data_IF_264812966487
#
_entry.id   IF_264812966487
#
_cell.length_a   1.000
_cell.length_b   1.000
_cell.length_c   1.000
_cell.angle_alpha   90.00
_cell.angle_beta   90.00
_cell.angle_gamma   90.00
#
_symmetry.space_group_name_H-M   'P 1'
#
loop_
_entity.id
_entity.type
_entity.pdbx_description
1 polymer ?
#
# COMPACT_ATOMS: atom_id res chain seq x y z
N UNK A 1 -24.37 -29.62 8.45
CA UNK A 1 -23.23 -28.80 8.37
C UNK A 1 -22.93 -27.68 9.68
N UNK A 2 -22.35 -27.42 10.35
CA UNK A 2 -21.94 -26.52 11.41
C UNK A 2 -22.04 -25.19 10.58
N UNK A 3 -22.79 -24.04 11.48
CA UNK A 3 -22.46 -23.02 10.46
C UNK A 3 -21.31 -22.16 10.67
N UNK A 4 -20.26 -22.18 11.38
CA UNK A 4 -18.98 -22.02 11.13
C UNK A 4 -17.97 -22.83 10.45
N UNK A 5 -18.22 -24.25 10.32
CA UNK A 5 -17.82 -24.64 8.61
C UNK A 5 -18.22 -24.25 7.28
N UNK A 6 -19.37 -23.64 7.42
CA UNK A 6 -20.16 -23.25 5.98
C UNK A 6 -19.24 -21.74 5.81
N UNK A 7 -19.35 -20.86 6.65
CA UNK A 7 -18.59 -19.93 6.84
C UNK A 7 -16.92 -19.74 6.87
N UNK A 8 -16.19 -21.19 6.71
CA UNK A 8 -14.92 -21.24 6.31
C UNK A 8 -14.77 -21.52 5.41
N UNK A 9 -15.87 -22.30 4.65
CA UNK A 9 -15.47 -22.49 3.11
C UNK A 9 -16.31 -22.05 2.22
N UNK A 10 -16.41 -20.26 2.65
CA UNK A 10 -16.80 -19.40 2.37
C UNK A 10 -15.63 -18.35 2.10
N UNK A 11 -14.70 -18.25 3.88
CA UNK A 11 -13.81 -17.92 3.63
C UNK A 11 -12.47 -18.24 2.64
N UNK A 12 -12.41 -19.77 3.20
CA UNK A 12 -11.55 -20.56 1.80
C UNK A 12 -11.77 -20.16 0.17
N UNK A 13 -12.94 -19.88 -0.25
CA UNK A 13 -13.11 -19.51 -1.57
C UNK A 13 -12.45 -18.25 -1.66
N UNK A 14 -12.73 -17.08 -0.65
CA UNK A 14 -12.36 -16.01 -1.05
C UNK A 14 -11.11 -15.95 -0.92
N UNK A 15 -10.49 -16.72 -0.17
CA UNK A 15 -8.78 -16.79 -0.18
C UNK A 15 -7.95 -17.38 -0.74
N UNK A 16 -8.91 -18.15 -1.19
CA UNK A 16 -8.41 -19.31 -2.35
C UNK A 16 -8.07 -17.87 -4.15
N UNK A 17 -9.17 -17.28 -3.97
CA UNK A 17 -9.38 -16.51 -5.35
C UNK A 17 -8.04 -15.14 -4.67
N UNK A 18 -8.16 -14.48 -3.72
CA UNK A 18 -7.05 -13.64 -3.77
C UNK A 18 -5.41 -14.03 -3.53
N UNK A 19 -5.10 -15.09 -2.98
CA UNK A 19 -3.82 -16.10 -3.44
C UNK A 19 -3.67 -16.01 -4.64
N UNK A 20 -4.54 -16.61 -5.75
CA UNK A 20 -4.16 -16.53 -7.23
C UNK A 20 -4.21 -15.53 -7.93
N UNK A 21 -4.82 -14.15 -7.31
CA UNK A 21 -4.75 -13.07 -8.06
C UNK A 21 -3.41 -12.58 -7.74
N UNK A 22 -2.68 -13.01 -6.84
CA UNK A 22 -1.59 -12.03 -6.71
C UNK A 22 -0.41 -12.81 -7.14
N UNK A 23 0.30 -12.61 -8.19
CA UNK A 23 1.93 -12.95 -8.79
C UNK A 23 2.67 -13.27 -7.99
N UNK A 24 2.75 -12.89 -6.71
CA UNK A 24 4.17 -12.75 -5.58
C UNK A 24 3.74 -13.73 -4.31
N UNK A 25 2.95 -14.43 -4.23
CA UNK A 25 2.17 -15.44 -3.52
C UNK A 25 2.05 -16.91 -3.68
N UNK A 26 3.50 -16.99 -3.75
CA UNK A 26 4.05 -18.42 -4.67
C UNK A 26 3.54 -19.21 -3.21
N UNK A 27 4.17 -19.02 -2.78
CA UNK A 27 4.61 -19.83 -1.45
C UNK A 27 3.60 -20.18 -0.34
N UNK A 28 2.42 -19.30 -0.63
CA UNK A 28 0.88 -19.47 -0.14
C UNK A 28 0.28 -20.12 -0.74
N UNK A 29 0.40 -19.94 -2.10
CA UNK A 29 0.10 -20.99 -3.05
C UNK A 29 0.39 -22.66 -2.88
N UNK A 30 1.22 -23.20 -2.24
CA UNK A 30 1.95 -24.20 -2.26
C UNK A 30 0.97 -24.71 -1.04
N UNK A 31 1.38 -23.69 -0.05
CA UNK A 31 0.81 -24.22 1.09
C UNK A 31 -0.88 -24.56 0.85
N UNK A 32 -1.29 -23.76 0.53
CA UNK A 32 -2.79 -23.91 0.01
C UNK A 32 -2.77 -24.88 -0.62
N UNK A 33 -2.10 -25.98 -1.75
CA UNK A 33 -2.31 -26.85 -2.42
C UNK A 33 -2.56 -28.09 -1.29
N UNK A 34 -1.33 -27.83 -0.57
CA UNK A 34 -1.32 -29.39 0.32
C UNK A 34 -2.32 -28.90 1.32
N UNK A 35 -2.66 -27.73 1.76
CA UNK A 35 -4.07 -28.05 2.78
C UNK A 35 -5.57 -28.38 1.95
N UNK A 36 -5.33 -28.17 0.44
CA UNK A 36 -6.53 -28.69 -0.27
C UNK A 36 -6.72 -30.61 0.02
N UNK A 37 -5.25 -30.76 -0.29
CA UNK A 37 -5.11 -32.35 0.11
C UNK A 37 -5.95 -33.26 1.35
N UNK A 38 -6.34 -32.47 1.90
CA UNK A 38 -7.56 -32.95 2.69
C UNK A 38 -8.70 -31.54 3.28
N UNK A 39 -9.06 -31.35 2.41
CA UNK A 39 -9.66 -30.04 2.55
C UNK A 39 -10.75 -30.06 3.40
N UNK A 40 -11.74 -30.89 3.54
CA UNK A 40 -13.05 -30.80 4.17
C UNK A 40 -12.41 -31.33 5.65
N UNK A 41 -11.76 -32.64 6.15
CA UNK A 41 -11.12 -32.61 7.40
C UNK A 41 -10.52 -31.31 7.96
N UNK A 42 -9.45 -30.56 7.62
CA UNK A 42 -8.96 -29.43 7.86
C UNK A 42 -9.95 -28.27 8.11
N UNK A 43 -10.76 -27.97 7.25
CA UNK A 43 -11.61 -27.20 7.77
C UNK A 43 -12.53 -27.72 9.36
N UNK A 44 -13.17 -28.94 9.02
CA UNK A 44 -13.68 -29.11 10.26
C UNK A 44 -13.12 -28.78 11.45
N UNK A 45 -11.49 -29.39 11.33
CA UNK A 45 -10.38 -29.34 12.41
C UNK A 45 -10.49 -27.87 12.67
N UNK A 46 -9.99 -26.82 12.02
CA UNK A 46 -9.89 -25.50 11.99
C UNK A 46 -11.68 -24.65 12.95
N UNK A 47 -12.63 -25.72 12.47
CA UNK A 47 -13.79 -25.03 13.03
C UNK A 47 -14.16 -25.16 14.69
N UNK A 48 -13.36 -26.32 14.70
CA UNK A 48 -13.25 -27.31 16.23
C UNK A 48 -12.32 -26.09 16.87
N UNK A 49 -11.37 -25.82 16.86
CA UNK A 49 -9.92 -25.21 17.31
C UNK A 49 -10.65 -23.85 17.53
N UNK A 50 -11.14 -23.09 16.62
CA UNK A 50 -12.22 -21.68 16.43
C UNK A 50 -12.59 -21.46 17.88
N UNK A 51 -13.81 -22.67 17.69
CA UNK A 51 -14.64 -22.90 18.61
C UNK A 51 -13.92 -22.58 19.91
N UNK A 52 -12.88 -23.82 20.57
CA UNK A 52 -12.23 -23.92 21.52
C UNK A 52 -11.54 -22.51 21.52
N UNK A 53 -11.09 -21.19 21.04
CA UNK A 53 -10.13 -20.58 20.91
C UNK A 53 -9.26 -21.07 21.00
N UNK A 54 -8.60 -22.27 20.46
CA UNK A 54 -7.54 -22.82 20.80
C UNK A 54 -6.30 -22.57 19.57
N UNK A 55 -5.37 -21.85 19.61
CA UNK A 55 -5.15 -21.87 17.61
C UNK A 55 -3.96 -22.31 18.33
N UNK A 56 -3.36 -22.81 19.30
CA UNK A 56 -1.81 -22.50 19.75
C UNK A 56 -1.00 -22.99 18.68
N UNK A 57 -0.86 -24.54 17.93
CA UNK A 57 -0.19 -25.15 17.49
C UNK A 57 0.11 -24.56 15.98
N UNK A 58 -0.70 -23.80 15.23
CA UNK A 58 -1.02 -22.82 14.30
C UNK A 58 0.06 -21.92 14.30
N UNK A 59 -0.28 -21.12 15.74
CA UNK A 59 0.67 -19.69 16.10
C UNK A 59 2.24 -20.37 16.25
N UNK A 60 2.45 -21.82 16.68
CA UNK A 60 3.90 -21.38 16.48
C UNK A 60 4.76 -21.82 15.33
N UNK A 61 3.60 -22.51 14.32
CA UNK A 61 4.46 -21.72 12.61
C UNK A 61 4.54 -20.48 12.33
N UNK A 62 4.18 -19.73 12.94
CA UNK A 62 4.37 -18.41 12.75
C UNK A 62 5.50 -18.34 12.65
N UNK A 63 6.37 -17.13 11.27
CA UNK A 63 7.57 -16.53 11.21
C UNK A 63 7.38 -15.49 10.39
N UNK A 64 8.75 -15.21 9.99
CA UNK A 64 8.94 -14.58 8.99
C UNK A 64 9.50 -14.46 7.41
N UNK A 65 9.10 -13.37 6.24
CA UNK A 65 10.68 -13.65 5.64
C UNK A 65 10.19 -12.06 4.86
N UNK A 66 12.08 -11.90 4.76
CA UNK A 66 12.73 -10.88 4.47
C UNK A 66 12.59 -10.58 3.23
N UNK A 67 11.76 -8.98 2.64
CA UNK A 67 11.69 -9.37 1.06
C UNK A 67 12.03 -8.18 0.80
N UNK A 68 13.64 -7.77 -0.28
CA UNK A 68 14.28 -6.62 -0.59
C UNK A 68 13.49 -5.25 -0.84
N UNK A 69 13.11 -4.40 -0.12
CA UNK A 69 11.85 -3.04 -0.50
C UNK A 69 13.06 -2.63 -1.49
N UNK A 70 14.43 -1.91 -1.46
CA UNK A 70 15.22 -1.03 -2.27
C UNK A 70 16.49 -2.07 -1.94
N UNK A 71 17.45 -1.76 -3.33
CA UNK A 71 18.70 -2.36 -4.01
C UNK A 71 19.42 -1.62 -4.07
N UNK A 72 20.59 -1.41 -4.05
CA UNK A 72 21.48 -0.25 -4.85
C UNK A 72 23.00 -1.00 -5.24
N UNK A 73 23.35 -0.97 -6.30
CA UNK A 73 24.44 -1.11 -6.80
C UNK A 73 25.49 -0.83 -6.36
N UNK A 74 26.66 -1.48 -5.35
CA UNK A 74 27.58 -1.06 -4.93
C UNK A 74 28.67 0.13 -5.88
N UNK A 75 28.69 0.98 -5.58
CA UNK A 75 29.14 1.67 -6.58
C UNK A 75 30.93 1.61 -5.98
N UNK A 76 31.94 1.45 -7.06
CA UNK A 76 33.49 1.36 -7.15
C UNK A 76 33.67 2.72 -6.37
N UNK A 77 34.62 2.46 -5.30
CA UNK A 77 35.24 3.76 -4.19
C UNK A 77 36.02 4.44 -5.31
N UNK A 78 35.93 4.56 -6.49
CA UNK A 78 37.08 5.56 -7.38
C UNK A 78 36.31 6.19 -8.07
N UNK A 79 36.93 7.89 -7.86
CA UNK A 79 36.24 9.02 -8.46
C UNK A 79 36.87 8.98 -9.63
N UNK A 80 37.86 7.89 -10.41
CA UNK A 80 37.80 7.84 -12.06
C UNK A 80 36.68 6.12 -12.57
N UNK A 81 36.32 6.73 -13.88
CA UNK A 81 35.92 5.70 -14.87
C UNK A 81 37.03 4.96 -15.45
N UNK A 82 36.17 3.80 -14.88
CA UNK A 82 37.07 2.33 -15.20
C UNK A 82 36.22 2.01 -16.56
N UNK A 83 36.90 1.86 -17.93
CA UNK A 83 36.35 1.04 -18.79
C UNK A 83 36.79 -0.11 -19.09
N UNK A 84 36.15 -1.54 -18.88
CA UNK A 84 36.57 -2.58 -18.80
C UNK A 84 35.88 -3.51 -19.63
N UNK A 85 36.49 -4.47 -20.62
CA UNK A 85 35.84 -5.79 -21.06
C UNK A 85 35.40 -6.93 -19.82
N UNK A 86 36.44 -6.76 -18.84
CA UNK A 86 35.92 -7.67 -17.66
C UNK A 86 34.92 -7.62 -17.02
N UNK A 87 34.19 -9.00 -17.14
CA UNK A 87 32.73 -9.40 -16.61
C UNK A 87 33.27 -9.37 -15.05
N UNK A 88 32.23 -8.47 -14.54
CA UNK A 88 32.85 -8.25 -12.99
C UNK A 88 31.61 -8.63 -12.50
N UNK A 89 31.53 -9.13 -11.09
CA UNK A 89 30.37 -9.61 -10.47
C UNK A 89 29.78 -8.05 -9.53
N UNK A 90 28.85 -7.98 -9.69
CA UNK A 90 28.03 -6.50 -9.31
C UNK A 90 27.66 -6.97 -8.22
N UNK A 91 27.95 -5.78 -7.23
CA UNK A 91 28.08 -6.32 -5.65
C UNK A 91 26.87 -5.32 -5.26
N UNK A 92 25.27 -6.32 -5.22
CA UNK A 92 23.99 -5.33 -4.35
C UNK A 92 24.01 -5.22 -2.77
N UNK A 93 23.91 -4.03 -2.72
CA UNK A 93 23.68 -4.02 -1.24
C UNK A 93 22.31 -3.55 -0.91
N UNK A 94 21.07 -4.17 0.12
CA UNK A 94 19.74 -4.13 0.38
C UNK A 94 20.14 -2.78 1.34
N UNK A 95 19.43 -1.85 0.78
CA UNK A 95 19.36 -0.48 1.98
C UNK A 95 17.78 -0.69 2.68
N UNK A 96 16.42 -1.12 1.69
CA UNK A 96 16.00 -1.51 2.77
C UNK A 96 15.13 -3.07 2.95
N UNK A 97 13.75 -3.14 3.59
CA UNK A 97 13.60 -4.27 3.32
C UNK A 97 12.25 -4.75 4.07
N UNK A 98 11.00 -5.16 3.30
CA UNK A 98 9.81 -5.51 4.02
C UNK A 98 9.61 -6.59 4.98
N UNK A 99 9.15 -7.45 6.23
CA UNK A 99 9.08 -8.34 6.62
C UNK A 99 7.64 -8.24 6.81
N UNK A 100 7.65 -9.63 5.02
CA UNK A 100 6.24 -10.22 5.83
C UNK A 100 5.96 -11.62 6.76
N UNK A 101 5.06 -11.31 7.08
CA UNK A 101 4.09 -12.30 7.96
C UNK A 101 4.54 -14.04 7.23
N UNK A 102 5.14 -15.29 7.94
CA UNK A 102 5.01 -16.32 6.93
C UNK A 102 4.39 -16.93 7.90
N UNK A 103 2.63 -17.45 7.52
CA UNK A 103 2.14 -17.96 8.19
C UNK A 103 1.18 -19.46 7.79
N UNK A 104 0.94 -20.64 7.90
CA UNK A 104 0.27 -21.48 8.10
C UNK A 104 -1.51 -20.77 7.64
N UNK A 105 -1.88 -21.89 6.26
CA UNK A 105 -3.32 -21.34 5.68
C UNK A 105 -3.99 -21.07 6.46
N UNK A 106 -4.58 -22.04 7.76
CA UNK A 106 -5.11 -21.52 9.10
C UNK A 106 -5.27 -20.58 9.51
N UNK A 107 -4.33 -19.99 9.69
CA UNK A 107 -4.19 -18.38 9.86
C UNK A 107 -4.52 -17.50 8.82
N UNK A 108 -4.31 -17.54 8.00
CA UNK A 108 -5.10 -17.30 6.53
C UNK A 108 -6.90 -17.15 6.67
N UNK A 109 -7.07 -18.32 7.11
CA UNK A 109 -8.51 -18.25 6.68
C UNK A 109 -8.93 -17.88 8.18
N UNK A 110 -8.60 -17.56 9.22
CA UNK A 110 -9.32 -16.71 10.10
C UNK A 110 -9.57 -15.82 10.12
N UNK A 111 -8.19 -15.42 9.49
CA UNK A 111 -8.10 -13.30 9.03
C UNK A 111 -8.72 -13.34 8.16
N UNK A 112 -9.50 -14.46 7.28
CA UNK A 112 -10.58 -13.67 6.11
C UNK A 112 -11.98 -14.18 6.85
N UNK A 113 -12.02 -15.06 7.97
CA UNK A 113 -13.07 -15.26 8.34
C UNK A 113 -13.18 -13.63 9.44
N UNK A 114 -12.31 -13.55 10.02
CA UNK A 114 -12.79 -11.89 10.67
C UNK A 114 -13.16 -10.82 9.51
N UNK A 115 -12.56 -10.83 8.42
CA UNK A 115 -13.11 -9.84 7.30
C UNK A 115 -14.28 -10.21 7.10
N UNK A 116 -14.61 -11.08 7.06
CA UNK A 116 -16.00 -11.56 6.40
C UNK A 116 -17.35 -11.02 7.59
N UNK A 117 -16.78 -11.19 8.55
CA UNK A 117 -17.94 -10.94 10.16
C UNK A 117 -17.63 -9.98 10.62
N UNK A 118 -16.59 -8.97 10.88
CA UNK A 118 -15.95 -7.71 11.56
C UNK A 118 -15.47 -6.53 10.38
N UNK A 119 -14.98 -7.16 9.61
CA UNK A 119 -13.57 -6.29 8.71
C UNK A 119 -14.89 -5.72 7.79
N UNK A 120 -15.78 -6.44 7.41
CA UNK A 120 -16.59 -5.93 6.21
C UNK A 120 -17.70 -4.76 6.75
N UNK A 121 -18.11 -4.77 8.08
CA UNK A 121 -18.76 -3.54 8.84
C UNK A 121 -17.76 -2.26 9.31
N UNK A 122 -16.43 -2.76 9.32
CA UNK A 122 -15.65 -1.49 9.32
C UNK A 122 -15.34 -0.67 7.94
N UNK A 123 -15.45 -1.84 6.76
CA UNK A 123 -14.86 -1.40 5.64
C UNK A 123 -16.03 -0.49 4.75
N UNK A 124 -17.57 -0.91 5.46
CA UNK A 124 -18.38 -0.37 4.92
C UNK A 124 -18.88 0.88 5.57
N UNK A 125 -18.10 1.66 6.68
CA UNK A 125 -17.80 2.85 7.14
C UNK A 125 -17.01 3.84 6.88
N UNK A 126 -16.33 3.52 5.58
CA UNK A 126 -15.41 4.47 5.30
C UNK A 126 -16.03 4.67 4.18
N UNK A 127 -15.40 6.27 3.76
CA UNK A 127 -15.73 7.02 2.54
C UNK A 127 -15.34 6.49 1.29
N UNK A 128 -16.00 6.88 0.05
CA UNK A 128 -15.76 6.45 -0.90
C UNK A 128 -14.65 7.23 -1.78
N UNK A 129 -13.53 8.22 -0.54
CA UNK A 129 -12.34 8.71 -0.89
C UNK A 129 -11.64 7.72 -0.61
N UNK A 130 -11.74 6.56 -0.07
CA UNK A 130 -10.92 5.34 0.29
C UNK A 130 -10.64 4.81 -1.06
N UNK A 131 -10.17 4.57 -1.95
CA UNK A 131 -9.67 3.67 -2.78
C UNK A 131 -8.74 2.56 -2.90
N UNK A 132 -7.73 2.34 -1.98
CA UNK A 132 -7.29 1.05 -2.04
C UNK A 132 -7.66 0.10 -1.17
N UNK A 133 -7.22 -0.91 -1.20
CA UNK A 133 -7.89 -2.68 -0.57
C UNK A 133 -9.54 -2.40 -0.21
N UNK A 134 -10.38 -1.96 -0.63
CA UNK A 134 -11.97 -2.17 -0.54
C UNK A 134 -12.48 -3.41 -0.91
N UNK A 135 -13.21 -3.63 0.30
CA UNK A 135 -13.74 -5.14 0.05
C UNK A 135 -14.87 -4.92 -1.14
N UNK A 136 -15.14 -6.36 -1.98
CA UNK A 136 -15.39 -6.12 -3.28
C UNK A 136 -17.50 -6.00 -2.78
N UNK A 137 -18.09 -5.58 -3.01
CA UNK A 137 -19.13 -5.33 -2.94
C UNK A 137 -20.12 -5.61 -4.46
N UNK A 138 -21.48 -6.52 -4.54
CA UNK A 138 -21.44 -6.42 -5.38
C UNK A 138 -22.69 -5.07 -5.73
N UNK A 139 -23.52 -4.88 -7.47
CA UNK A 139 -24.18 -3.79 -7.80
C UNK A 139 -24.91 -2.86 -7.12
N UNK A 140 -25.27 -3.88 -6.04
CA UNK A 140 -26.46 -2.94 -5.11
C UNK A 140 -25.56 -2.70 -3.47
N UNK A 141 -24.41 -2.68 -3.58
CA UNK A 141 -23.54 -2.23 -2.53
C UNK A 141 -23.33 -3.53 -1.27
N UNK A 142 -24.00 -4.91 -1.63
CA UNK A 142 -23.81 -5.90 -1.39
C UNK A 142 -22.60 -6.75 -0.75
N UNK A 143 -22.46 -7.17 0.29
CA UNK A 143 -20.60 -7.61 0.64
C UNK A 143 -21.78 -9.50 0.61
N UNK A 144 -21.14 -9.95 -0.41
CA UNK A 144 -21.70 -11.54 -0.40
C UNK A 144 -20.49 -12.70 -0.08
N UNK A 145 -21.12 -13.18 0.70
CA UNK A 145 -20.38 -14.11 1.87
C UNK A 145 -20.01 -15.25 0.47
N UNK A 146 -21.11 -15.48 -0.54
CA UNK A 146 -20.87 -16.88 -1.61
C UNK A 146 -19.82 -16.65 -2.51
N UNK A 147 -19.67 -15.04 -2.83
CA UNK A 147 -18.65 -14.80 -3.89
C UNK A 147 -17.36 -15.00 -3.47
N UNK A 148 -16.67 -15.43 -4.16
CA UNK A 148 -15.36 -16.05 -4.31
C UNK A 148 -14.08 -14.49 -4.11
N UNK A 149 -15.01 -13.61 -4.70
CA UNK A 149 -14.19 -11.75 -4.42
C UNK A 149 -14.22 -11.64 -2.75
N UNK A 150 -12.90 -11.42 -2.55
CA UNK A 150 -13.10 -10.27 -1.49
C UNK A 150 -12.52 -9.40 -1.46
N UNK A 151 -11.72 -8.20 -2.00
CA UNK A 151 -11.21 -7.10 -2.55
C UNK A 151 -11.83 -6.76 -4.15
N UNK A 152 -12.22 -5.63 -4.26
CA UNK A 152 -12.26 -5.01 -5.42
C UNK A 152 -11.04 -4.95 -6.12
N UNK A 153 -10.26 -4.97 -7.33
CA UNK A 153 -9.65 -5.09 -8.21
C UNK A 153 -8.42 -3.95 -8.36
N UNK A 154 -6.98 -3.88 -7.47
CA UNK A 154 -6.10 -3.18 -7.24
C UNK A 154 -6.09 -2.19 -8.06
N UNK A 155 -5.82 -2.59 -9.62
CA UNK A 155 -5.95 -1.71 -10.52
C UNK A 155 -7.14 -0.38 -10.57
N UNK A 156 -8.18 -1.01 -10.71
CA UNK A 156 -9.59 0.07 -10.93
C UNK A 156 -9.53 0.81 -9.71
N UNK A 157 -8.82 0.69 -8.70
CA UNK A 157 -9.24 1.48 -6.86
C UNK A 157 -8.29 2.37 -7.69
N UNK A 158 -6.20 2.03 -8.11
CA UNK A 158 -5.62 2.59 -8.12
C UNK A 158 -5.56 3.98 -9.07
N UNK A 159 -6.79 3.37 -10.39
CA UNK A 159 -6.91 3.94 -11.69
C UNK A 159 -7.91 5.18 -10.85
N UNK A 160 -8.88 4.85 -10.53
CA UNK A 160 -9.78 5.81 -9.75
C UNK A 160 -9.44 7.09 -9.12
N UNK A 161 -8.35 6.39 -8.18
CA UNK A 161 -7.45 7.53 -7.11
C UNK A 161 -6.81 8.80 -7.98
N UNK A 162 -5.95 8.14 -8.91
CA UNK A 162 -5.45 9.08 -10.18
C UNK A 162 -5.99 10.03 -10.61
N UNK A 163 -7.01 9.50 -11.98
CA UNK A 163 -7.44 9.76 -12.51
C UNK A 163 -8.76 10.78 -12.53
N UNK A 164 -9.28 10.31 -10.85
CA UNK A 164 -10.12 11.73 -10.05
C UNK A 164 -9.88 12.90 -10.32
N UNK A 165 -8.43 12.56 -9.77
CA UNK A 165 -7.74 13.90 -9.38
C UNK A 165 -7.10 14.71 -10.47
N UNK A 166 -6.41 13.93 -11.57
CA UNK A 166 -6.65 14.65 -12.99
C UNK A 166 -7.45 15.60 -13.01
N UNK A 167 -8.51 15.23 -13.07
CA UNK A 167 -9.80 15.26 -14.34
C UNK A 167 -10.45 16.50 -13.34
N UNK A 168 -10.60 16.45 -12.07
CA UNK A 168 -10.67 17.50 -11.06
C UNK A 168 -9.62 19.00 -11.31
N UNK A 169 -8.55 18.24 -11.36
CA UNK A 169 -7.48 19.27 -11.37
C UNK A 169 -7.24 20.42 -12.92
N UNK A 170 -7.92 19.00 -13.91
CA UNK A 170 -8.16 19.72 -15.62
C UNK A 170 -9.56 20.61 -15.63
N UNK A 171 -10.18 20.62 -14.56
CA UNK A 171 -11.66 20.73 -14.52
C UNK A 171 -11.87 22.30 -14.05
N UNK A 172 -10.75 22.43 -12.73
CA UNK A 172 -10.70 23.72 -12.44
C UNK A 172 -9.71 24.71 -13.03
N UNK A 173 -8.74 24.05 -13.78
CA UNK A 173 -7.79 24.56 -14.70
C UNK A 173 -8.69 25.33 -15.91
N UNK A 174 -9.21 24.38 -16.32
CA UNK A 174 -10.62 25.05 -17.29
C UNK A 174 -11.53 25.99 -16.84
N UNK A 175 -11.76 26.50 -15.54
CA UNK A 175 -12.50 27.47 -15.02
C UNK A 175 -11.15 28.53 -14.73
N UNK A 176 -9.95 28.73 -15.26
CA UNK A 176 -9.32 29.71 -15.04
C UNK A 176 -9.17 29.97 -13.79
N UNK A 177 -8.49 28.63 -12.68
CA UNK A 177 -8.39 28.60 -11.71
C UNK A 177 -6.99 28.39 -11.55
N UNK A 178 -5.97 28.84 -10.56
CA UNK A 178 -4.60 28.30 -10.16
C UNK A 178 -4.82 26.69 -9.68
N UNK A 179 -4.49 25.49 -9.40
CA UNK A 179 -4.87 24.44 -9.40
C UNK A 179 -3.51 24.04 -8.20
N UNK A 180 -3.59 23.51 -7.18
CA UNK A 180 -2.32 22.87 -6.83
C UNK A 180 -3.05 21.38 -6.40
N UNK A 181 -1.72 20.60 -6.77
CA UNK A 181 -2.27 18.80 -6.31
C UNK A 181 -0.84 18.62 -5.64
N UNK A 182 -0.97 18.11 -4.25
CA UNK A 182 -0.46 17.48 -3.36
C UNK A 182 -0.68 15.93 -3.16
N UNK A 183 0.58 14.76 -3.40
CA UNK A 183 0.64 13.83 -2.80
C UNK A 183 1.64 13.97 -2.15
N UNK A 184 1.27 12.92 -0.80
CA UNK A 184 2.09 12.55 0.08
C UNK A 184 1.83 11.21 0.29
N UNK A 185 2.63 10.68 1.38
CA UNK A 185 2.93 9.51 1.55
C UNK A 185 3.70 8.94 3.09
N UNK A 186 2.96 7.95 3.88
CA UNK A 186 3.15 7.92 5.41
C UNK A 186 4.17 7.16 5.01
N UNK A 187 5.43 7.34 6.06
CA UNK A 187 6.58 6.91 6.03
C UNK A 187 5.96 5.45 7.24
N UNK A 188 6.65 4.22 6.31
CA UNK A 188 6.60 2.99 6.89
C UNK A 188 4.88 2.85 8.03
N UNK A 189 4.19 2.76 6.84
CA UNK A 189 2.74 2.88 7.65
C UNK A 189 2.58 1.49 8.33
N UNK A 190 2.45 0.30 7.52
CA UNK A 190 2.35 -0.62 8.71
C UNK A 190 3.32 -0.84 9.58
N UNK A 191 4.15 -0.34 10.03
CA UNK A 191 4.58 -0.86 11.40
C UNK A 191 4.69 0.34 12.14
N UNK A 192 3.82 1.47 12.02
CA UNK A 192 3.86 2.72 12.67
C UNK A 192 2.27 2.38 13.27
N UNK A 193 1.30 1.75 12.85
CA UNK A 193 -0.05 1.67 12.88
C UNK A 193 0.00 0.83 14.52
N UNK A 194 -0.28 1.30 15.42
CA UNK A 194 -0.83 0.80 16.46
C UNK A 194 -2.75 0.23 16.85
N UNK A 195 -2.77 -0.71 16.66
CA UNK A 195 -4.54 -1.26 16.63
C UNK A 195 -4.27 -2.50 17.87
N UNK A 196 -5.64 -2.49 18.64
CA UNK A 196 -5.74 -3.76 19.30
C UNK A 196 -7.23 -3.93 19.36
N UNK A 197 -7.37 -5.05 19.00
CA UNK A 197 -8.76 -6.07 18.51
C UNK A 197 -9.27 -5.80 19.68
N UNK A 198 -9.24 -5.75 20.92
CA UNK A 198 -10.06 -5.29 22.11
C UNK A 198 -11.07 -4.06 21.86
N UNK A 199 -10.70 -3.41 21.56
CA UNK A 199 -10.98 -2.20 20.97
C UNK A 199 -12.67 -1.83 20.11
N UNK A 200 -12.70 -3.08 19.74
CA UNK A 200 -13.86 -3.74 18.61
C UNK A 200 -14.72 -4.68 19.76
N UNK A 201 -15.81 -4.50 18.82
CA UNK A 201 -17.01 -5.20 19.38
C UNK A 201 -16.88 -6.95 19.65
N UNK A 202 -17.35 -6.69 20.63
CA UNK A 202 -17.16 -8.86 20.78
C UNK A 202 -18.20 -8.77 19.83
N UNK A 203 -17.09 -10.48 18.85
CA UNK A 203 -18.14 -11.28 17.80
C UNK A 203 -18.21 -12.72 18.45
N UNK A 204 -18.89 -13.18 17.88
CA UNK A 204 -19.90 -14.65 18.18
C UNK A 204 -18.78 -15.61 18.35
N UNK A 205 -17.56 -15.41 17.89
CA UNK A 205 -16.89 -16.56 17.43
C UNK A 205 -15.24 -16.65 18.54
N UNK A 206 -15.11 -15.49 18.54
CA UNK A 206 -13.72 -14.97 19.43
C UNK A 206 -13.22 -14.68 18.33
N UNK A 207 -13.38 -14.31 17.33
CA UNK A 207 -12.40 -14.21 16.21
C UNK A 207 -11.45 -12.78 16.50
N UNK A 208 -12.16 -11.23 17.09
CA UNK A 208 -10.86 -10.69 17.62
C UNK A 208 -10.07 -11.32 18.39
N UNK A 209 -10.21 -11.66 19.87
CA UNK A 209 -9.21 -12.36 20.47
C UNK A 209 -8.24 -13.22 19.77
N UNK A 210 -8.56 -14.13 18.73
CA UNK A 210 -8.04 -14.98 18.01
C UNK A 210 -6.72 -14.11 17.18
N UNK A 211 -7.43 -12.98 16.46
CA UNK A 211 -6.47 -12.40 15.89
C UNK A 211 -5.90 -11.74 16.22
N UNK A 212 -6.17 -10.89 17.95
CA UNK A 212 -4.90 -10.44 18.80
C UNK A 212 -3.73 -11.37 19.00
N UNK A 213 -3.93 -12.35 19.25
CA UNK A 213 -3.03 -13.81 19.68
C UNK A 213 -2.05 -13.91 18.51
N UNK A 214 -2.57 -13.89 17.41
CA UNK A 214 -1.78 -13.81 16.01
C UNK A 214 -1.02 -13.24 15.83
N UNK A 215 -1.23 -11.45 16.15
CA UNK A 215 -0.26 -10.34 15.63
C UNK A 215 0.08 -10.39 16.91
N UNK A 216 0.26 -10.65 18.15
CA UNK A 216 0.65 -10.78 19.42
C UNK A 216 2.17 -11.80 19.17
N UNK A 217 2.31 -13.03 18.96
CA UNK A 217 2.66 -13.99 18.07
C UNK A 217 3.72 -12.89 17.20
N UNK A 218 3.55 -12.49 15.94
CA UNK A 218 3.96 -11.86 14.96
C UNK A 218 4.91 -10.61 15.42
N UNK A 219 4.68 -10.17 16.07
CA UNK A 219 5.33 -9.05 17.04
C UNK A 219 6.34 -9.25 17.85
N UNK A 220 6.13 -10.45 18.84
CA UNK A 220 7.11 -11.07 19.24
C UNK A 220 8.19 -11.48 18.35
N UNK A 221 8.11 -11.76 17.46
CA UNK A 221 8.98 -12.32 16.26
C UNK A 221 9.98 -11.36 15.77
N UNK A 222 9.17 -10.45 15.17
CA UNK A 222 10.31 -9.21 14.04
C UNK A 222 9.92 -7.93 15.18
N UNK A 223 9.84 -7.75 16.55
CA UNK A 223 10.20 -6.65 16.85
C UNK A 223 11.87 -6.06 17.21
N UNK A 224 12.51 -7.44 16.94
CA UNK A 224 14.17 -6.20 16.97
C UNK A 224 14.49 -6.16 15.59
N UNK A 225 13.85 -6.60 14.44
CA UNK A 225 13.67 -6.44 12.77
C UNK A 225 13.35 -5.03 12.29
N UNK A 226 11.98 -4.62 13.24
CA UNK A 226 11.25 -3.98 12.66
C UNK A 226 11.97 -2.53 12.70
N UNK A 227 11.58 -1.61 11.57
CA UNK A 227 11.94 -0.24 11.39
C UNK A 227 11.46 0.33 11.98
N UNK A 228 10.48 0.43 12.94
CA UNK A 228 10.18 1.92 14.00
C UNK A 228 10.87 2.12 14.61
N UNK A 229 11.42 3.23 14.98
CA UNK A 229 11.90 3.88 16.10
C UNK A 229 11.38 3.25 17.47
N UNK A 230 12.55 2.53 18.11
CA UNK A 230 12.82 2.06 19.80
C UNK A 230 12.27 3.54 20.42
N UNK A 231 10.73 3.61 21.18
CA UNK A 231 10.46 4.63 21.90
C UNK A 231 11.38 3.99 23.24
N UNK A 232 11.82 4.85 23.98
CA UNK A 232 12.71 4.40 25.44
C UNK A 232 11.68 3.94 25.97
N UNK A 233 10.70 4.01 26.32
CA UNK A 233 9.36 3.34 26.55
C UNK A 233 8.96 1.69 26.40
N UNK A 234 10.26 0.54 26.88
CA UNK A 234 10.02 -0.62 26.62
C UNK A 234 8.60 -1.16 26.82
N UNK A 235 7.59 -0.73 28.11
CA UNK A 235 6.39 -0.94 28.44
C UNK A 235 5.47 -0.58 27.47
N UNK A 236 5.34 0.50 26.77
CA UNK A 236 4.34 0.97 25.24
C UNK A 236 5.18 0.11 24.02
N UNK A 237 6.33 0.04 23.88
CA UNK A 237 6.58 -0.60 22.42
C UNK A 237 5.93 -2.04 23.12
N UNK A 238 5.98 -2.58 23.94
CA UNK A 238 5.35 -4.12 24.42
C UNK A 238 4.08 -4.66 24.29
N UNK A 239 2.99 -2.86 24.11
CA UNK A 239 1.53 -3.26 24.18
C UNK A 239 1.21 -3.08 22.66
N UNK A 240 1.71 -2.69 22.18
CA UNK A 240 1.23 -1.87 20.57
C UNK A 240 1.93 -2.90 19.52
N UNK A 241 0.95 -3.16 18.42
CA UNK A 241 1.49 -4.82 17.22
C UNK A 241 1.27 -3.59 16.23
N UNK A 242 1.74 -3.63 15.56
CA UNK A 242 1.67 -3.49 13.79
C UNK A 242 1.17 -4.21 12.91
N UNK A 243 0.47 -3.90 12.23
CA UNK A 243 0.06 -4.90 11.16
C UNK A 243 1.16 -5.73 10.67
N UNK A 244 0.86 -7.05 10.34
CA UNK A 244 1.81 -7.79 9.62
C UNK A 244 1.53 -7.63 7.74
N UNK A 245 2.29 -6.88 7.24
CA UNK A 245 2.86 -7.40 5.78
C UNK A 245 2.42 -8.91 5.52
N UNK A 246 1.25 -8.85 4.75
CA UNK A 246 1.14 -10.16 3.85
C UNK A 246 -0.08 -10.71 4.62
N UNK A 247 -0.73 -10.78 5.91
CA UNK A 247 -1.95 -10.86 5.88
C UNK A 247 -2.99 -10.04 5.73
N UNK A 248 -4.16 -10.96 5.34
CA UNK A 248 -4.83 -10.40 4.38
C UNK A 248 -5.76 -9.30 5.42
N UNK A 249 -6.14 -9.28 6.11
CA UNK A 249 -7.00 -8.89 7.33
C UNK A 249 -6.44 -7.18 7.39
N UNK A 250 -4.86 -7.08 7.56
CA UNK A 250 -3.97 -6.05 8.12
C UNK A 250 -4.56 -4.49 6.86
N UNK A 251 -4.90 -5.27 5.54
CA UNK A 251 -5.70 -4.20 4.53
C UNK A 251 -6.68 -3.31 5.00
N UNK A 252 -7.67 -4.15 5.75
CA UNK A 252 -8.64 -3.46 5.92
C UNK A 252 -8.17 -2.61 6.92
N UNK A 253 -7.74 -3.41 8.39
CA UNK A 253 -7.60 -2.86 9.56
C UNK A 253 -6.66 -0.90 9.10
N UNK A 254 -5.67 -1.35 8.27
CA UNK A 254 -5.07 -0.20 7.53
C UNK A 254 -5.89 0.93 7.10
N UNK A 255 -6.79 0.65 6.56
CA UNK A 255 -8.56 1.55 6.39
C UNK A 255 -8.72 1.53 7.06
N UNK A 256 -9.45 1.31 8.47
CA UNK A 256 -10.40 1.60 9.04
C UNK A 256 -9.33 3.05 10.03
N UNK A 257 -8.14 2.60 10.46
CA UNK A 257 -7.10 3.73 11.20
C UNK A 257 -7.15 5.11 10.63
N UNK A 258 -7.11 4.94 9.47
CA UNK A 258 -7.05 6.24 8.84
C UNK A 258 -8.23 6.85 8.26
N UNK A 259 -9.54 6.10 8.85
CA UNK A 259 -10.93 6.26 8.58
C UNK A 259 -11.50 7.51 9.65
N UNK A 260 -11.11 8.34 10.66
CA UNK A 260 -11.34 9.47 11.12
C UNK A 260 -10.27 10.84 10.52
N UNK A 261 -9.38 10.12 9.91
CA UNK A 261 -8.42 11.30 9.25
C UNK A 261 -9.11 11.67 7.87
N UNK A 262 -9.68 10.47 7.00
CA UNK A 262 -10.59 10.71 6.15
C UNK A 262 -11.49 11.37 5.96
N UNK A 263 -12.00 11.61 7.25
CA UNK A 263 -13.64 12.35 7.87
C UNK A 263 -13.20 13.65 7.90
N UNK A 264 -12.11 13.89 8.33
CA UNK A 264 -11.92 14.91 9.10
C UNK A 264 -11.48 16.57 7.60
N UNK A 265 -10.82 15.28 6.85
CA UNK A 265 -10.63 15.95 5.55
C UNK A 265 -11.26 16.39 4.71
N UNK A 266 -12.50 15.52 4.64
CA UNK A 266 -13.42 15.93 3.73
C UNK A 266 -14.61 16.80 4.40
N UNK A 267 -14.78 16.82 5.64
CA UNK A 267 -15.60 17.84 5.94
C UNK A 267 -14.92 18.81 6.99
N UNK A 268 -13.45 18.81 7.13
CA UNK A 268 -13.32 20.42 7.84
C UNK A 268 -12.19 20.78 6.62
N UNK A 269 -11.06 20.32 6.14
CA UNK A 269 -10.36 20.81 4.59
C UNK A 269 -10.94 21.45 3.92
N UNK A 270 -12.11 20.21 3.27
CA UNK A 270 -12.38 20.54 1.95
C UNK A 270 -11.96 20.97 0.49
N UNK A 271 -10.63 19.95 0.71
CA UNK A 271 -10.11 20.29 -0.50
C UNK A 271 -11.19 20.03 -1.78
N UNK A 272 -11.21 20.28 -3.05
CA UNK A 272 -11.66 20.47 -4.12
C UNK A 272 -11.69 18.66 -4.64
N UNK A 273 -10.52 18.46 -4.45
CA UNK A 273 -10.35 16.62 -4.48
C UNK A 273 -9.84 16.14 -3.21
N UNK A 274 -10.28 15.11 -2.89
CA UNK A 274 -9.30 14.05 -2.30
C UNK A 274 -9.54 12.92 -2.42
N UNK A 275 -8.26 11.73 -1.99
CA UNK A 275 -8.11 10.49 -2.24
C UNK A 275 -7.29 9.83 -1.80
N UNK A 276 -7.84 8.61 -1.13
CA UNK A 276 -6.46 7.91 -0.07
C UNK A 276 -6.52 6.48 -0.87
N UNK A 277 -5.38 5.77 -1.42
CA UNK A 277 -4.67 4.56 -1.81
C UNK A 277 -3.80 3.84 -0.54
N UNK A 278 -4.22 3.29 0.46
CA UNK A 278 -3.83 2.52 1.72
C UNK A 278 -3.00 3.76 2.10
N UNK A 279 -1.89 3.93 2.40
CA UNK A 279 -0.76 5.43 2.92
C UNK A 279 -0.28 6.21 1.78
N UNK A 280 -0.94 6.38 0.61
CA UNK A 280 -1.21 6.93 -0.75
C UNK A 280 -1.95 8.23 0.09
N UNK A 281 -1.91 9.53 0.04
CA UNK A 281 -2.94 10.46 -0.24
C UNK A 281 -2.54 11.73 -1.26
N UNK A 282 -3.68 12.10 -1.99
CA UNK A 282 -3.81 12.88 -2.99
C UNK A 282 -4.92 13.59 -3.22
N UNK A 283 -4.75 15.38 -2.44
CA UNK A 283 -5.34 16.71 -2.57
C UNK A 283 -5.08 17.33 -4.03
N UNK A 284 -6.46 18.09 -4.55
CA UNK A 284 -6.77 18.83 -5.53
C UNK A 284 -6.93 20.16 -4.79
N UNK A 285 -6.22 21.23 -4.71
CA UNK A 285 -6.61 22.55 -4.14
C UNK A 285 -7.09 23.28 -5.31
N UNK A 286 -7.71 24.71 -5.34
CA UNK A 286 -7.84 25.69 -6.06
C UNK A 286 -7.30 27.04 -4.96
N UNK A 287 -6.86 27.92 -6.03
CA UNK A 287 -5.68 29.23 -5.48
C UNK A 287 -5.36 29.04 -4.24
N UNK A 288 -4.43 27.95 -3.95
CA UNK A 288 -4.14 27.73 -2.55
C UNK A 288 -2.57 28.63 -2.72
N UNK A 289 -2.22 29.17 -2.11
CA UNK A 289 -1.39 30.14 -1.45
C UNK A 289 -0.10 29.45 -1.20
N UNK A 290 0.81 29.63 -1.82
CA UNK A 290 2.18 28.30 -1.75
C UNK A 290 3.54 29.44 -1.73
N UNK A 291 3.42 30.26 -1.24
CA UNK A 291 4.75 31.46 -0.99
C UNK A 291 5.04 30.54 0.59
N UNK A 292 4.68 30.18 1.59
CA UNK A 292 5.43 29.61 3.00
C UNK A 292 6.23 28.80 3.09
N UNK A 293 7.17 28.82 3.88
CA UNK A 293 8.00 28.67 3.97
C UNK A 293 7.52 26.73 4.32
N UNK A 294 6.36 26.36 4.67
CA UNK A 294 6.11 25.10 4.56
C UNK A 294 4.46 24.24 4.23
N UNK A 295 4.55 24.87 3.19
CA UNK A 295 3.76 24.85 2.13
C UNK A 295 2.62 23.69 2.47
N UNK A 296 3.15 22.51 2.47
CA UNK A 296 2.34 21.10 3.56
C UNK A 296 1.37 21.40 4.37
N UNK A 297 2.13 22.02 5.46
CA UNK A 297 1.67 22.30 6.85
C UNK A 297 0.29 23.53 6.70
N UNK A 298 0.86 24.59 5.84
CA UNK A 298 -0.22 25.34 5.41
C UNK A 298 -1.43 25.38 4.57
N UNK A 299 -1.26 24.25 3.85
CA UNK A 299 -2.40 23.73 3.12
C UNK A 299 -3.37 22.87 3.68
N UNK A 300 -2.52 22.07 4.25
CA UNK A 300 -3.68 20.90 5.08
C UNK A 300 -3.89 21.55 6.64
N UNK A 301 -3.60 22.80 7.09
CA UNK A 301 -3.69 23.58 8.75
C UNK A 301 -4.68 24.72 8.01
N UNK A 302 -4.23 25.45 6.95
CA UNK A 302 -4.84 26.75 6.78
C UNK A 302 -6.35 26.81 6.65
N UNK A 303 -7.54 25.94 6.54
CA UNK A 303 -8.79 26.29 6.00
C UNK A 303 -9.35 25.58 7.40
N UNK A 304 -8.44 24.77 8.40
CA UNK A 304 -8.92 23.90 9.52
C UNK A 304 -8.92 24.12 10.45
N UNK A 305 -9.90 24.37 11.70
CA UNK A 305 -9.97 23.92 12.92
C UNK A 305 -9.62 22.79 13.43
N UNK A 306 -9.15 22.16 12.84
CA UNK A 306 -8.62 20.71 12.65
C UNK A 306 -7.64 20.83 14.02
N UNK A 307 -6.47 22.29 14.64
CA UNK A 307 -5.75 22.44 15.57
C UNK A 307 -6.77 22.60 16.95
N UNK A 308 -7.99 22.65 17.24
CA UNK A 308 -9.27 22.72 17.71
C UNK A 308 -9.75 21.08 18.23
N UNK A 309 -9.45 20.52 17.58
CA UNK A 309 -9.99 18.63 17.68
C UNK A 309 -9.07 18.15 18.37
N UNK A 310 -9.65 17.80 19.67
CA UNK A 310 -8.16 17.29 20.25
C UNK A 310 -7.35 15.54 19.35
N UNK A 311 -8.56 15.45 18.27
CA UNK A 311 -8.59 13.91 17.79
C UNK A 311 -7.39 13.99 16.18
N UNK A 312 -7.14 15.19 15.70
CA UNK A 312 -6.04 15.13 14.56
C UNK A 312 -5.43 16.48 14.42
N UNK A 313 -3.88 16.01 14.50
CA UNK A 313 -3.03 17.41 14.71
C UNK A 313 -2.14 17.22 13.36
N UNK A 314 -1.43 18.31 13.01
CA UNK A 314 -0.71 18.24 12.30
C UNK A 314 0.66 19.22 12.66
N UNK A 315 1.75 18.33 12.62
CA UNK A 315 3.11 19.48 13.45
C UNK A 315 4.17 19.33 12.49
N UNK A 316 4.43 20.20 12.34
CA UNK A 316 6.13 20.30 11.94
C UNK A 316 7.51 19.97 12.68
N UNK A 317 8.03 19.15 12.50
CA UNK A 317 9.18 19.34 13.38
C UNK A 317 10.35 19.71 12.71
N UNK A 318 11.83 19.79 13.01
CA UNK A 318 12.42 20.88 12.09
C UNK A 318 13.48 19.45 10.71
N UNK A 319 12.41 18.29 10.96
CA UNK A 319 13.20 17.55 9.66
C UNK A 319 11.98 16.98 9.17
N UNK A 320 10.90 16.74 10.36
CA UNK A 320 9.47 15.94 9.49
C UNK A 320 8.27 16.53 9.74
N UNK A 321 7.07 16.16 8.87
CA UNK A 321 5.99 16.71 9.04
C UNK A 321 4.90 15.12 9.72
N UNK A 322 4.77 15.60 11.13
CA UNK A 322 3.58 14.57 11.57
C UNK A 322 2.14 14.78 11.46
N UNK A 323 1.18 13.51 11.11
CA UNK A 323 0.32 13.44 10.89
C UNK A 323 -0.31 12.51 12.24
N UNK A 324 -0.87 13.13 13.05
CA UNK A 324 -1.79 12.84 14.68
C UNK A 324 -3.07 12.39 14.64
N UNK A 325 -3.56 11.17 14.48
CA UNK A 325 -4.79 10.82 14.53
C UNK A 325 -4.94 9.58 15.84
N UNK A 326 -5.47 10.21 16.62
CA UNK A 326 -6.18 9.30 17.97
C UNK A 326 -5.27 9.06 18.97
N UNK A 327 -4.21 10.02 18.94
CA UNK A 327 -2.43 9.77 19.25
C UNK A 327 -1.84 8.93 18.60
N UNK A 328 -2.07 8.55 17.80
CA UNK A 328 -1.07 7.89 16.80
C UNK A 328 -0.04 8.82 16.21
N UNK A 329 0.68 8.67 15.61
CA UNK A 329 1.97 9.61 14.82
C UNK A 329 2.05 9.10 13.70
N UNK A 330 1.87 9.55 12.37
CA UNK A 330 2.64 9.40 11.60
C UNK A 330 3.30 10.10 10.77
N UNK A 331 4.67 9.49 10.62
CA UNK A 331 5.49 10.81 9.69
C UNK A 331 5.17 10.56 8.32
N UNK A 332 4.85 11.56 7.52
CA UNK A 332 5.19 11.98 6.19
C UNK A 332 6.44 11.54 5.32
N UNK A 333 6.38 11.06 4.74
CA UNK A 333 7.58 10.38 3.59
C UNK A 333 8.26 11.47 2.95
N UNK A 334 8.61 12.44 3.65
CA UNK A 334 8.95 14.20 2.75
C UNK A 334 10.05 13.94 1.33
N UNK A 335 10.97 12.66 1.20
CA UNK A 335 11.69 13.03 0.35
C UNK A 335 9.99 12.24 -1.23
N UNK A 336 9.11 11.77 -0.30
CA UNK A 336 8.04 11.81 -1.55
C UNK A 336 6.74 12.46 -1.71
N UNK A 337 7.16 13.58 -0.99
CA UNK A 337 5.79 14.46 -1.41
C UNK A 337 6.30 15.30 -2.31
N UNK A 338 5.15 15.27 -3.26
CA UNK A 338 5.28 16.12 -4.52
C UNK A 338 4.37 17.45 -4.44
N UNK A 339 4.83 18.08 -5.02
CA UNK A 339 3.43 19.33 -5.01
C UNK A 339 3.39 19.57 -6.65
N UNK A 340 2.88 19.49 -7.76
CA UNK A 340 2.50 20.49 -8.42
C UNK A 340 1.44 21.78 -8.65
N UNK A 341 2.04 22.62 -9.35
CA UNK A 341 1.18 23.70 -9.26
C UNK A 341 1.15 23.86 -10.63
N UNK A 342 -0.35 24.24 -11.03
CA UNK A 342 -0.55 24.53 -12.62
C UNK A 342 -1.47 26.25 -12.53
N UNK A 343 -0.90 27.22 -12.69
CA UNK A 343 -1.44 28.60 -13.20
C UNK A 343 -2.54 28.33 -13.83
N UNK A 344 -3.10 28.97 -14.06
CA UNK A 344 -4.29 29.83 -15.08
C UNK A 344 -3.73 30.66 -16.10
N UNK A 345 -2.86 30.78 -16.29
CA UNK A 345 -2.47 31.39 -17.51
C UNK A 345 -1.27 30.61 -18.45
N UNK A 346 -1.16 29.47 -17.71
CA UNK A 346 0.11 28.72 -18.33
C UNK A 346 -0.41 27.32 -19.11
N UNK A 347 -0.24 26.61 -19.80
CA UNK A 347 -0.29 25.52 -20.35
C UNK A 347 -0.57 24.47 -20.05
N UNK A 348 -2.06 23.78 -19.72
CA UNK A 348 -2.39 22.32 -19.11
C UNK A 348 -1.28 21.22 -19.67
N UNK A 349 -0.43 21.56 -20.65
CA UNK A 349 0.85 20.65 -21.33
C UNK A 349 0.97 19.25 -20.30
N UNK A 350 1.59 20.14 -18.96
CA UNK A 350 2.23 19.35 -17.84
C UNK A 350 1.07 18.49 -17.44
N UNK A 351 -0.28 18.88 -16.93
CA UNK A 351 -0.64 17.76 -16.57
C UNK A 351 -1.19 16.73 -17.55
N UNK A 352 -1.05 16.96 -19.11
CA UNK A 352 -1.11 15.57 -20.26
C UNK A 352 -0.06 15.04 -20.25
N UNK A 353 1.16 15.43 -20.02
CA UNK A 353 2.54 15.11 -19.91
C UNK A 353 2.33 13.90 -18.23
N UNK A 354 1.72 14.71 -17.44
CA UNK A 354 1.84 14.14 -15.85
C UNK A 354 0.90 12.41 -15.83
N UNK A 355 -0.37 13.18 -16.30
CA UNK A 355 -1.28 11.44 -17.10
C UNK A 355 -0.28 10.80 -17.54
N UNK A 356 0.48 10.64 -19.04
CA UNK A 356 1.34 10.05 -20.14
C UNK A 356 2.11 9.25 -18.84
N UNK A 357 2.78 10.28 -18.29
CA UNK A 357 4.09 9.54 -17.44
C UNK A 357 3.46 8.62 -16.39
N UNK A 358 2.49 8.68 -15.61
CA UNK A 358 1.64 8.08 -14.94
C UNK A 358 0.99 6.60 -15.64
N UNK A 359 0.45 6.87 -16.44
CA UNK A 359 -0.13 5.62 -17.38
C UNK A 359 1.03 4.56 -17.90
N UNK A 360 1.94 5.34 -18.51
CA UNK A 360 3.26 4.38 -18.43
C UNK A 360 3.89 4.11 -17.54
N UNK A 361 3.70 4.51 -16.32
CA UNK A 361 4.36 4.00 -14.90
C UNK A 361 3.05 2.85 -14.38
N UNK A 362 2.06 2.97 -14.07
CA UNK A 362 0.77 2.09 -14.21
C UNK A 362 0.92 0.46 -15.04
N UNK A 363 1.27 0.88 -16.23
CA UNK A 363 1.64 -0.25 -16.86
C UNK A 363 2.17 -1.57 -16.93
N UNK A 364 2.85 -1.01 -15.83
CA UNK A 364 4.21 -2.68 -15.13
C UNK A 364 2.79 -3.45 -14.67
N UNK A 365 1.91 -3.22 -14.45
CA UNK A 365 1.10 -4.25 -13.81
C UNK A 365 -0.20 -4.65 -14.87
N UNK A 366 -0.18 -4.39 -15.94
CA UNK A 366 -1.02 -4.43 -17.07
C UNK A 366 -0.66 -5.79 -17.36
N UNK A 367 -1.79 -6.66 -17.86
CA UNK A 367 -1.52 -8.04 -18.49
C UNK A 367 -0.79 -7.84 -19.84
N UNK A 368 -0.33 -8.62 -20.53
CA UNK A 368 0.63 -8.17 -21.66
C UNK A 368 0.10 -7.24 -22.83
N UNK A 369 0.84 -6.33 -22.81
CA UNK A 369 0.87 -5.20 -24.01
C UNK A 369 0.29 -5.36 -24.84
N UNK A 370 -0.62 -5.18 -25.74
CA UNK A 370 -1.23 -5.35 -26.92
C UNK A 370 0.01 -5.20 -27.59
N UNK A 371 0.47 -5.84 -29.15
CA UNK A 371 1.79 -5.93 -29.76
C UNK A 371 2.10 -4.48 -29.93
N UNK A 372 0.86 -3.59 -30.24
CA UNK A 372 1.48 -2.30 -30.65
C UNK A 372 1.87 -1.36 -29.61
N UNK A 373 1.59 -1.80 -28.51
CA UNK A 373 2.41 -1.16 -27.38
C UNK A 373 3.71 -1.59 -26.90
N UNK A 374 3.03 -2.51 -27.17
CA UNK A 374 4.70 -3.35 -26.90
C UNK A 374 6.06 -3.18 -27.94
N UNK A 375 5.85 -2.99 -29.17
CA UNK A 375 6.43 -2.04 -30.25
C UNK A 375 6.29 -0.81 -29.88
N UNK A 376 5.59 0.24 -29.53
CA UNK A 376 6.06 1.53 -29.07
C UNK A 376 6.85 1.58 -27.91
N UNK A 377 6.43 0.40 -26.77
CA UNK A 377 7.22 0.78 -25.64
C UNK A 377 8.77 0.71 -26.13
N UNK A 378 9.12 -1.04 -26.52
CA UNK A 378 10.70 -0.93 -27.42
C UNK A 378 10.90 0.09 -28.03
N UNK A 379 10.24 0.76 -28.88
CA UNK A 379 10.87 1.99 -29.71
C UNK A 379 11.40 2.87 -28.95
N UNK A 380 10.08 3.25 -27.53
CA UNK A 380 10.77 4.50 -27.02
C UNK A 380 11.57 4.10 -26.43
N UNK A 381 11.65 2.76 -25.67
CA UNK A 381 12.97 2.02 -24.57
C UNK A 381 14.77 2.06 -25.60
N UNK A 382 14.19 1.44 -27.18
CA UNK A 382 15.82 1.70 -27.62
C UNK A 382 15.90 2.96 -28.05
N UNK A 383 15.30 4.06 -27.93
CA UNK A 383 15.45 5.45 -27.99
C UNK A 383 15.99 6.21 -26.83
N UNK A 384 15.68 5.88 -25.64
CA UNK A 384 15.77 6.75 -24.52
C UNK A 384 17.59 5.78 -23.76
N UNK A 385 17.42 4.59 -24.96
CA UNK A 385 18.66 4.05 -24.34
C UNK A 385 19.96 4.77 -25.23
N UNK A 386 19.40 5.65 -26.14
CA UNK A 386 20.62 6.21 -27.06
C UNK A 386 20.58 7.43 -26.70
N UNK A 387 19.23 8.24 -25.97
CA UNK A 387 19.31 9.54 -25.99
C UNK A 387 18.98 10.39 -24.43
N UNK A 388 19.30 9.11 -23.47
CA UNK A 388 19.32 9.07 -22.09
C UNK A 388 20.54 10.35 -21.30
N UNK A 389 20.77 11.06 -21.97
CA UNK A 389 22.08 12.20 -21.27
C UNK A 389 22.82 12.90 -22.57
N UNK A 390 22.05 14.02 -22.75
CA UNK A 390 22.63 15.09 -23.62
C UNK A 390 24.14 15.82 -23.48
N UNK A 391 24.59 15.25 -22.53
CA UNK A 391 25.88 15.97 -22.52
C UNK A 391 26.82 15.38 -23.28
N UNK A 392 27.03 14.43 -23.24
CA UNK A 392 28.27 13.58 -24.19
C UNK A 392 27.94 12.34 -25.14
N UNK A 393 28.48 12.37 -26.35
CA UNK A 393 27.89 11.87 -27.17
C UNK A 393 28.69 10.67 -27.11
N UNK A 394 29.78 9.83 -26.26
CA UNK A 394 30.90 9.04 -25.39
C UNK A 394 30.07 8.32 -24.71
N UNK A 395 29.22 9.16 -23.81
CA UNK A 395 27.65 8.21 -22.64
C UNK A 395 27.04 7.90 -23.76
N UNK A 396 26.44 7.87 -24.25
CA UNK A 396 25.58 6.93 -25.17
C UNK A 396 25.88 5.44 -24.96
N UNK A 397 27.33 5.46 -25.84
CA UNK A 397 27.60 3.97 -25.91
C UNK A 397 28.01 3.13 -24.30
N UNK A 398 28.13 3.83 -23.45
CA UNK A 398 27.96 3.79 -21.58
C UNK A 398 26.81 3.27 -21.43
N UNK A 399 25.40 4.17 -22.21
CA UNK A 399 24.22 4.22 -21.45
C UNK A 399 23.72 2.81 -21.63
N UNK A 400 24.34 2.21 -23.23
CA UNK A 400 23.19 0.90 -23.32
C UNK A 400 23.88 -0.26 -22.24
N UNK A 401 24.88 0.23 -21.50
CA UNK A 401 24.96 -0.82 -20.78
C UNK A 401 24.47 -0.57 -19.32
N UNK A 402 24.26 0.51 -18.90
CA UNK A 402 23.30 1.10 -17.79
C UNK A 402 21.98 0.65 -17.32
N UNK A 403 21.28 0.59 -18.58
CA UNK A 403 19.93 0.07 -18.86
C UNK A 403 19.25 -1.15 -18.84
N UNK A 404 19.98 -2.36 -18.62
CA UNK A 404 20.14 -3.24 -18.63
C UNK A 404 18.43 -3.70 -17.20
N UNK A 405 18.29 -2.97 -15.98
CA UNK A 405 16.77 -2.99 -15.69
C UNK A 405 15.54 -2.84 -16.53
N UNK A 406 15.84 -1.39 -17.12
CA UNK A 406 14.58 -0.92 -17.86
C UNK A 406 14.53 -2.09 -19.06
N UNK A 407 15.54 -2.54 -20.20
CA UNK A 407 15.50 -4.02 -20.59
C UNK A 407 14.78 -5.14 -19.97
N UNK A 408 15.32 -5.68 -19.07
CA UNK A 408 14.80 -6.45 -17.75
C UNK A 408 13.72 -6.34 -17.17
N UNK A 409 13.07 -5.09 -17.09
CA UNK A 409 11.46 -4.62 -16.22
C UNK A 409 10.63 -4.94 -17.81
N UNK A 410 11.37 -4.27 -19.02
CA UNK A 410 10.13 -4.58 -20.52
C UNK A 410 9.97 -5.92 -20.76
N UNK A 411 11.17 -6.92 -20.76
CA UNK A 411 11.03 -8.43 -21.23
C UNK A 411 10.48 -8.86 -19.59
N UNK A 412 10.23 -8.52 -18.64
CA UNK A 412 9.58 -9.34 -17.44
C UNK A 412 8.15 -9.02 -17.53
N UNK A 413 7.54 -7.94 -18.33
CA UNK A 413 6.24 -7.32 -18.44
C UNK A 413 6.06 -8.15 -19.55
N UNK A 414 6.61 -8.72 -20.34
CA UNK A 414 6.36 -9.09 -22.20
C UNK A 414 6.30 -10.55 -21.99
N UNK A 415 7.21 -11.39 -20.91
CA UNK A 415 6.87 -12.67 -20.24
C UNK A 415 5.49 -13.31 -19.15
#
# INVERSE_FOLDING_TARGET
MDEIELKLKQAYKKLKSYLYSDKTLLQEKIDLSFFEENLENNLKELAKNIKKENISDYLKSISYTLVPKKIKKEQPKHSSSIYTNKTKEDKYIVESKNIFIKAPIEIHLIATLWIMEIGEKLDKNLIENVKGNRLFRDKNGFFQNDSYKLFHPYFEGYQSFRDEAIDMATHLHNKNLDVTVLNIDIQEFYYNIEFSFKDLEQDEYGLNNLMQQIHDKYHKKIKDLSPREKDNNEDKYNQKNFLPIGLVSSAVIANYVLSKFDKEIVENLKPEYYSRYVDDMLFVFSNANIDSKDIVTDLLSSKTKIVENKTIKIETKKEAIEIIVDNQKFKLQNKKVKLFQFYKNDSISLLEKFKENIEENSSFFNFMPDDKKLFKTLESSSYDMFYSDSENKLSSIVGTTKDTLSISRNLSGAL
#
